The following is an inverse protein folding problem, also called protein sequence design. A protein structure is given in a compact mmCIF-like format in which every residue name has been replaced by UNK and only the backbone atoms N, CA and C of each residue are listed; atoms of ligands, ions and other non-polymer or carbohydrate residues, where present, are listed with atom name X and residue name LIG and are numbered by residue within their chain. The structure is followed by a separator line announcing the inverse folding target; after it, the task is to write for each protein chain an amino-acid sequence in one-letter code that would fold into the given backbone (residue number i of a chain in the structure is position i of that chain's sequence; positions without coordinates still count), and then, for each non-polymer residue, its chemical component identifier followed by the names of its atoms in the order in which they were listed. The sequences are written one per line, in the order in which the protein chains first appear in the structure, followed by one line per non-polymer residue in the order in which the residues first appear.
data_IF_088430435455
#
_entry.id   IF_088430435455
#
_cell.length_a   1.000
_cell.length_b   1.000
_cell.length_c   1.000
_cell.angle_alpha   90.00
_cell.angle_beta   90.00
_cell.angle_gamma   90.00
#
_symmetry.space_group_name_H-M   'P 1'
#
loop_
_entity.id
_entity.type
_entity.pdbx_description
1 polymer ?
#
# COMPACT_ATOMS: atom_id res chain seq x y z
N UNK A 1 -3.93 13.89 -8.44
CA UNK A 1 -4.94 12.61 -9.25
C UNK A 1 -5.98 12.92 -8.99
N UNK A 2 -6.84 12.94 -9.74
CA UNK A 2 -8.47 13.21 -9.63
C UNK A 2 -9.03 12.13 -9.99
N UNK A 3 -10.11 11.47 -8.63
CA UNK A 3 -10.91 9.80 -8.45
C UNK A 3 -12.21 10.73 -8.69
N UNK A 4 -13.35 10.38 -8.79
CA UNK A 4 -14.49 9.87 -8.99
C UNK A 4 -14.87 8.60 -8.24
N UNK A 5 -15.58 8.98 -7.25
CA UNK A 5 -16.88 7.58 -7.06
C UNK A 5 -18.01 7.68 -6.84
N UNK A 6 -18.51 6.50 -6.81
CA UNK A 6 -20.19 6.53 -7.29
C UNK A 6 -20.47 5.72 -5.71
N UNK A 7 -21.79 5.48 -5.72
CA UNK A 7 -22.43 4.65 -4.63
C UNK A 7 -21.61 4.16 -3.26
N UNK A 8 -20.65 4.92 -2.82
CA UNK A 8 -20.40 4.38 -1.67
C UNK A 8 -20.83 4.35 -0.59
N UNK A 9 -21.25 3.66 0.00
CA UNK A 9 -22.20 3.34 1.30
C UNK A 9 -23.54 4.99 1.27
N UNK A 10 -22.75 5.99 2.33
CA UNK A 10 -23.61 7.40 2.59
C UNK A 10 -23.31 8.56 1.15
N UNK A 11 -22.16 7.79 0.28
CA UNK A 11 -21.50 9.02 -0.82
C UNK A 11 -22.34 8.14 -1.86
N UNK A 12 -22.98 9.06 -2.59
CA UNK A 12 -23.61 8.92 -3.72
C UNK A 12 -23.05 9.47 -4.78
N UNK A 13 -22.10 10.31 -4.53
CA UNK A 13 -21.16 10.78 -6.07
C UNK A 13 -20.10 11.84 -5.19
N UNK A 14 -18.67 11.11 -5.20
CA UNK A 14 -18.19 12.34 -4.90
C UNK A 14 -16.55 12.32 -6.20
N UNK A 15 -15.91 13.91 -6.30
CA UNK A 15 -14.63 13.85 -6.62
C UNK A 15 -13.65 14.24 -6.04
N UNK A 16 -12.73 13.55 -5.78
CA UNK A 16 -11.88 13.87 -4.70
C UNK A 16 -10.35 14.52 -6.01
N UNK A 17 -9.68 15.61 -6.04
CA UNK A 17 -8.70 15.75 -6.37
C UNK A 17 -7.73 15.69 -5.00
N UNK A 18 -6.80 14.66 -5.29
CA UNK A 18 -5.65 13.93 -4.46
C UNK A 18 -4.78 14.69 -4.41
N UNK A 19 -4.65 15.96 -5.76
CA UNK A 19 -3.01 16.50 -5.61
C UNK A 19 -3.10 17.61 -4.74
N UNK A 20 -4.26 17.85 -4.55
CA UNK A 20 -4.33 19.20 -3.43
C UNK A 20 -3.30 18.51 -1.77
N UNK A 21 -2.66 19.67 -1.16
CA UNK A 21 -1.97 19.42 -0.17
C UNK A 21 -2.26 19.35 1.23
N UNK A 22 -3.64 19.77 1.22
CA UNK A 22 -4.56 19.63 2.00
C UNK A 22 -6.20 19.57 1.72
N UNK A 23 -6.74 18.75 2.14
CA UNK A 23 -8.25 18.06 1.87
C UNK A 23 -8.65 17.98 3.36
N UNK A 24 -9.49 18.66 3.43
CA UNK A 24 -10.60 18.43 4.97
C UNK A 24 -12.04 18.09 4.21
N UNK A 25 -12.61 16.93 4.72
CA UNK A 25 -13.88 16.39 4.43
C UNK A 25 -14.44 17.20 6.17
N UNK A 26 -15.66 17.92 5.66
CA UNK A 26 -16.15 18.58 7.01
C UNK A 26 -18.07 18.29 6.92
N UNK A 27 -19.05 18.59 7.09
CA UNK A 27 -20.29 18.04 7.27
C UNK A 27 -20.59 16.94 8.75
N UNK A 28 -22.41 16.84 8.99
CA UNK A 28 -23.16 16.30 9.65
C UNK A 28 -22.40 14.56 9.90
N UNK A 29 -22.37 14.17 11.50
CA UNK A 29 -22.67 12.83 11.34
C UNK A 29 -23.21 12.12 10.21
N UNK A 30 -22.73 11.05 9.90
CA UNK A 30 -22.91 9.67 8.92
C UNK A 30 -23.02 10.01 7.82
N UNK A 31 -22.38 11.59 7.08
CA UNK A 31 -22.68 11.89 6.25
C UNK A 31 -21.30 10.65 5.07
N UNK A 32 -20.83 10.30 5.73
CA UNK A 32 -19.95 9.49 4.72
C UNK A 32 -18.45 9.63 4.41
N UNK A 33 -17.84 11.06 5.53
CA UNK A 33 -16.90 11.19 5.55
C UNK A 33 -15.74 10.56 6.40
N UNK A 34 -15.99 9.73 7.03
CA UNK A 34 -15.31 8.38 7.19
C UNK A 34 -14.86 7.30 5.86
N UNK A 35 -16.05 7.36 5.22
CA UNK A 35 -15.56 6.52 3.79
C UNK A 35 -14.95 6.98 2.91
N UNK A 36 -15.12 8.24 2.47
CA UNK A 36 -14.28 9.16 1.85
C UNK A 36 -12.92 8.79 2.03
N UNK A 37 -12.48 9.35 3.10
CA UNK A 37 -11.06 8.46 4.23
C UNK A 37 -10.78 7.45 3.93
N UNK A 38 -11.42 6.50 4.43
CA UNK A 38 -10.70 5.16 3.93
C UNK A 38 -10.62 4.61 2.80
N UNK A 39 -11.56 5.43 1.47
CA UNK A 39 -11.06 4.83 0.22
C UNK A 39 -10.08 6.01 -0.22
N UNK A 40 -9.77 6.81 0.32
CA UNK A 40 -8.93 7.69 -0.41
C UNK A 40 -7.15 7.18 0.12
N UNK A 41 -7.45 6.58 1.51
CA UNK A 41 -6.24 5.83 2.25
C UNK A 41 -6.02 4.72 1.27
N UNK A 42 -7.01 4.15 1.12
CA UNK A 42 -7.08 2.72 0.45
C UNK A 42 -6.43 2.41 -1.10
N UNK A 43 -6.55 4.11 -1.62
CA UNK A 43 -6.17 4.14 -3.16
C UNK A 43 -4.55 4.83 -3.40
N UNK A 44 -4.23 5.15 -2.03
CA UNK A 44 -2.85 5.89 -1.72
C UNK A 44 -1.88 5.12 -1.10
N UNK A 45 -2.54 3.77 -0.68
CA UNK A 45 -1.58 2.86 -0.05
C UNK A 45 -0.45 2.07 -0.59
N UNK A 46 0.51 2.50 -1.37
CA UNK A 46 1.33 1.27 -1.77
C UNK A 46 1.23 -0.16 -1.62
N UNK A 47 1.20 -0.87 -2.63
CA UNK A 47 1.69 -2.27 -2.32
C UNK A 47 0.14 -3.24 -1.98
N UNK A 48 -0.59 -2.94 -1.94
CA UNK A 48 -2.15 -3.33 -1.93
C UNK A 48 -2.16 -4.70 -2.21
N UNK A 49 -1.26 -5.24 -3.40
CA UNK A 49 -0.87 -6.41 -4.05
C UNK A 49 0.48 -7.24 -4.36
N UNK A 50 1.37 -7.75 -3.79
CA UNK A 50 2.13 -8.71 -3.85
C UNK A 50 1.90 -9.42 -5.15
N UNK A 51 1.86 -8.84 -6.46
CA UNK A 51 1.93 -9.60 -7.76
C UNK A 51 3.36 -10.30 -7.60
N UNK A 52 3.36 -11.69 -7.74
CA UNK A 52 4.92 -12.11 -8.25
C UNK A 52 4.59 -11.24 -9.25
N UNK A 53 6.00 -10.79 -9.31
CA UNK A 53 6.45 -10.49 -10.87
C UNK A 53 7.00 -11.58 -11.32
N UNK A 54 7.22 -11.74 -12.80
CA UNK A 54 8.44 -12.55 -13.03
C UNK A 54 9.44 -12.27 -12.91
N UNK A 55 10.63 -13.45 -12.67
CA UNK A 55 11.68 -12.96 -12.18
C UNK A 55 12.68 -11.46 -13.62
N UNK A 56 12.74 -10.73 -12.44
CA UNK A 56 12.88 -9.39 -13.02
C UNK A 56 14.82 -9.15 -13.11
N UNK A 57 15.05 -9.35 -14.31
CA UNK A 57 16.55 -9.79 -14.94
C UNK A 57 17.58 -8.50 -14.29
N UNK A 58 16.60 -7.09 -13.73
CA UNK A 58 17.05 -5.88 -13.64
C UNK A 58 17.43 -6.07 -11.92
N UNK A 59 16.66 -6.94 -11.28
CA UNK A 59 17.46 -7.13 -9.84
C UNK A 59 18.49 -8.17 -9.48
N UNK A 60 19.00 -8.84 -10.88
CA UNK A 60 19.97 -9.38 -10.97
C UNK A 60 21.34 -8.04 -11.29
N UNK A 61 20.78 -7.58 -11.82
CA UNK A 61 21.97 -6.37 -12.21
C UNK A 61 22.38 -5.03 -10.83
N UNK A 62 20.65 -4.96 -9.91
CA UNK A 62 21.36 -4.39 -8.95
C UNK A 62 21.97 -4.98 -7.83
N UNK A 63 21.64 -6.58 -7.64
CA UNK A 63 22.58 -6.92 -6.66
C UNK A 63 24.25 -6.67 -7.06
N UNK A 64 24.51 -6.92 -8.17
CA UNK A 64 25.88 -7.42 -8.77
C UNK A 64 26.71 -6.12 -9.40
N UNK A 65 25.83 -5.37 -9.39
CA UNK A 65 26.52 -3.72 -9.83
C UNK A 65 26.18 -2.64 -8.83
N UNK A 66 25.30 -2.91 -8.04
CA UNK A 66 24.57 -1.92 -6.86
C UNK A 66 24.26 -0.81 -7.31
N UNK A 67 23.84 -1.12 -8.61
CA UNK A 67 23.21 -0.28 -9.07
C UNK A 67 22.38 -0.54 -10.59
N UNK A 68 20.82 -0.84 -10.68
CA UNK A 68 20.20 -0.75 -12.14
C UNK A 68 19.35 0.79 -12.34
N UNK A 69 19.02 0.01 -13.71
CA UNK A 69 17.85 1.39 -14.12
C UNK A 69 16.89 0.04 -14.87
N UNK A 70 15.59 0.69 -14.05
CA UNK A 70 14.35 0.26 -14.59
C UNK A 70 13.75 1.17 -15.35
N UNK A 71 13.74 0.62 -16.87
CA UNK A 71 12.59 1.28 -18.08
C UNK A 71 11.08 1.33 -17.41
N UNK A 72 10.70 2.41 -17.84
CA UNK A 72 9.30 2.69 -17.83
C UNK A 72 8.65 2.05 -18.76
N UNK A 73 7.61 1.28 -18.78
CA UNK A 73 6.79 1.08 -20.01
C UNK A 73 5.36 1.76 -19.86
N UNK A 74 5.14 2.20 -20.09
CA UNK A 74 3.83 3.38 -19.61
C UNK A 74 2.64 2.07 -19.92
N UNK A 75 2.25 1.08 -20.84
CA UNK A 75 1.12 0.29 -21.08
C UNK A 75 1.43 -0.39 -19.40
N UNK A 76 2.13 -1.27 -19.14
CA UNK A 76 2.44 -2.00 -18.13
C UNK A 76 1.47 -1.41 -16.93
N UNK A 77 2.46 -0.30 -16.92
CA UNK A 77 1.86 0.34 -15.65
C UNK A 77 0.56 1.27 -15.73
N UNK A 78 -0.02 1.34 -16.92
CA UNK A 78 -1.49 1.96 -16.69
C UNK A 78 -2.47 0.78 -16.66
N UNK A 79 -1.65 -0.33 -17.23
CA UNK A 79 -2.75 -1.99 -16.72
C UNK A 79 -2.89 -2.22 -15.62
N UNK A 80 -1.55 -2.38 -14.60
CA UNK A 80 -1.47 -2.38 -13.40
C UNK A 80 -2.14 -1.17 -12.63
N UNK A 81 -2.45 -0.52 -12.88
CA UNK A 81 -3.28 0.51 -11.91
C UNK A 81 -4.38 0.34 -12.16
N UNK A 82 -5.05 0.13 -13.59
CA UNK A 82 -6.72 -0.41 -14.10
C UNK A 82 -6.83 -1.65 -13.34
N UNK A 83 -5.83 -2.43 -13.24
CA UNK A 83 -5.75 -3.51 -11.88
C UNK A 83 -6.23 -3.87 -10.62
N UNK A 84 -5.29 -2.58 -10.37
CA UNK A 84 -5.51 -2.52 -8.68
C UNK A 84 -6.74 -1.45 -8.24
N UNK A 85 -7.08 -0.21 -9.74
CA UNK A 85 -8.55 -0.29 -9.42
C UNK A 85 -9.37 -1.11 -9.28
N UNK A 86 -9.56 -2.12 -10.19
CA UNK A 86 -10.21 -3.15 -10.07
C UNK A 86 -10.59 -3.96 -8.94
N UNK A 87 -9.23 -4.50 -8.25
CA UNK A 87 -9.12 -4.63 -7.05
C UNK A 87 -9.27 -3.99 -5.59
N UNK A 88 -9.38 -3.02 -6.03
CA UNK A 88 -10.37 -2.36 -4.69
C UNK A 88 -11.52 -2.31 -4.45
N UNK A 89 -12.22 -2.38 -5.76
CA UNK A 89 -13.43 -2.74 -5.66
C UNK A 89 -13.90 -4.41 -5.13
N UNK A 90 -13.37 -4.97 -5.47
CA UNK A 90 -13.10 -6.94 -4.89
C UNK A 90 -12.88 -6.23 -3.54
N UNK A 91 -12.00 -5.58 -2.89
CA UNK A 91 -11.64 -5.76 -1.60
C UNK A 91 -12.76 -4.48 -0.24
N UNK A 92 -13.33 -3.98 -0.59
CA UNK A 92 -14.70 -3.14 -0.08
C UNK A 92 -14.46 -3.94 1.62
N UNK A 93 -15.08 -5.36 1.61
CA UNK A 93 -15.03 -6.36 2.75
C UNK A 93 -13.86 -5.90 4.08
N UNK A 94 -12.44 -5.73 2.92
CA UNK A 94 -11.53 -5.62 4.02
C UNK A 94 -11.25 -4.01 4.03
N UNK A 95 -11.62 -3.12 3.40
CA UNK A 95 -10.89 -1.90 3.55
C UNK A 95 -12.27 -1.39 4.88
N UNK A 96 -13.78 -2.15 4.26
CA UNK A 96 -14.67 -1.52 5.25
C UNK A 96 -14.77 -2.55 6.73
N UNK A 97 -14.12 -3.20 6.86
CA UNK A 97 -14.28 -4.10 7.74
C UNK A 97 -15.36 -4.99 8.07
N UNK A 98 -16.24 -5.51 6.90
CA UNK A 98 -17.37 -6.64 6.77
C UNK A 98 -16.71 -7.35 5.90
N UNK A 99 -17.68 -8.26 6.00
CA UNK A 99 -17.35 -9.52 5.74
C UNK A 99 -18.19 -9.44 3.50
N UNK A 100 -17.43 -10.22 2.94
CA UNK A 100 -17.63 -9.70 1.73
C UNK A 100 -19.15 -10.12 0.97
N UNK A 101 -19.84 -11.29 1.67
CA UNK A 101 -21.03 -11.02 1.60
C UNK A 101 -21.64 -9.13 1.82
N UNK A 102 -21.70 -9.02 3.04
CA UNK A 102 -22.52 -7.41 3.57
C UNK A 102 -21.66 -6.74 2.66
N UNK A 103 -20.27 -6.51 2.05
CA UNK A 103 -19.88 -5.68 1.40
C UNK A 103 -20.26 -5.54 -0.14
N UNK A 104 -20.73 -6.49 -0.80
CA UNK A 104 -21.29 -6.85 -2.12
C UNK A 104 -22.32 -6.28 -1.99
N UNK A 105 -23.60 -6.38 -1.19
CA UNK A 105 -24.68 -5.91 -0.90
C UNK A 105 -24.55 -4.70 -0.39
N UNK A 106 -24.00 -4.29 0.17
CA UNK A 106 -23.98 -2.60 0.62
C UNK A 106 -23.74 -1.44 -0.56
N UNK A 107 -22.59 -2.18 -1.27
CA UNK A 107 -21.63 -1.90 -2.36
C UNK A 107 -21.37 -1.94 -4.08
N UNK A 108 -22.88 -2.67 -4.10
CA UNK A 108 -23.11 -3.66 -5.33
C UNK A 108 -22.90 -2.35 -6.84
N UNK A 109 -23.55 -1.43 -6.69
CA UNK A 109 -23.26 -0.11 -7.65
C UNK A 109 -22.06 0.72 -7.37
N UNK A 110 -21.14 0.26 -6.61
CA UNK A 110 -19.83 1.29 -6.68
C UNK A 110 -19.06 1.05 -7.82
N UNK A 111 -18.50 2.20 -7.72
CA UNK A 111 -17.76 2.70 -9.19
C UNK A 111 -16.48 3.33 -8.25
N UNK A 112 -15.29 3.67 -8.64
CA UNK A 112 -13.90 4.17 -9.33
C UNK A 112 -13.59 4.16 -10.34
N UNK A 113 -13.09 5.87 -10.85
CA UNK A 113 -12.29 6.08 -11.90
C UNK A 113 -11.47 6.97 -11.60
N UNK A 114 -10.53 7.11 -12.24
CA UNK A 114 -9.00 7.94 -12.56
C UNK A 114 -9.55 8.86 -13.51
N UNK A 115 -9.30 10.54 -13.04
CA UNK A 115 -9.87 11.15 -14.50
C UNK A 115 -9.08 11.25 -15.53
N UNK A 116 -8.03 10.99 -15.31
CA UNK A 116 -6.77 10.81 -16.31
C UNK A 116 -6.87 10.18 -17.06
N UNK A 117 -6.18 10.14 -18.29
CA UNK A 117 -6.21 9.36 -19.77
C UNK A 117 -4.90 9.27 -19.72
N UNK A 118 -5.00 7.86 -20.44
CA UNK A 118 -3.58 7.16 -20.57
C UNK A 118 -2.96 8.08 -21.63
N UNK A 119 -2.97 9.12 -22.11
CA UNK A 119 -2.30 9.96 -23.03
C UNK A 119 -2.00 11.12 -21.88
N UNK A 120 -2.87 11.63 -21.02
CA UNK A 120 -2.23 12.56 -19.94
C UNK A 120 -1.36 12.08 -19.03
N UNK A 121 -1.61 10.81 -18.50
CA UNK A 121 -0.84 9.91 -17.74
C UNK A 121 0.92 9.90 -18.12
N UNK A 122 0.92 9.29 -19.76
CA UNK A 122 2.41 9.08 -20.30
C UNK A 122 3.13 10.63 -20.10
N UNK A 123 2.25 11.35 -20.43
CA UNK A 123 2.68 13.08 -19.91
C UNK A 123 3.41 13.39 -18.79
N UNK A 124 2.54 12.85 -17.75
CA UNK A 124 2.82 12.94 -16.39
C UNK A 124 4.11 11.92 -15.92
N UNK A 125 4.32 10.99 -16.77
CA UNK A 125 5.67 10.51 -16.22
C UNK A 125 6.77 10.86 -16.54
N UNK A 126 6.52 11.86 -17.50
CA UNK A 126 8.18 12.71 -17.58
C UNK A 126 7.96 13.74 -16.55
N UNK A 127 7.24 14.07 -16.40
CA UNK A 127 6.98 15.24 -15.36
C UNK A 127 7.38 14.99 -13.80
N UNK A 128 7.37 13.39 -13.34
CA UNK A 128 7.09 12.77 -12.14
C UNK A 128 8.87 13.36 -11.91
N UNK A 129 9.27 13.66 -10.52
CA UNK A 129 10.22 13.79 -9.68
C UNK A 129 9.83 13.22 -8.55
N UNK A 130 10.74 12.41 -8.22
CA UNK A 130 10.87 11.86 -6.66
C UNK A 130 12.35 10.79 -6.08
N UNK A 131 12.42 11.14 -5.00
CA UNK A 131 13.09 10.29 -4.34
C UNK A 131 12.93 9.41 -3.41
N UNK A 132 12.90 8.13 -3.16
CA UNK A 132 11.80 7.15 -2.25
C UNK A 132 13.14 6.08 -1.60
N UNK A 133 13.16 5.43 -0.47
CA UNK A 133 14.05 4.45 -0.04
C UNK A 133 12.90 3.41 0.44
N UNK A 134 13.31 2.27 0.30
CA UNK A 134 13.07 1.17 0.38
C UNK A 134 13.45 0.10 0.73
N UNK A 135 13.43 -0.31 2.29
CA UNK A 135 14.23 -1.04 3.49
C UNK A 135 12.83 -2.26 3.28
N UNK A 136 13.86 -3.44 2.98
CA UNK A 136 12.97 -4.62 3.26
C UNK A 136 14.37 -5.81 4.05
N UNK A 137 13.93 -5.91 5.28
CA UNK A 137 14.87 -7.00 5.84
C UNK A 137 16.65 -6.06 6.20
N UNK A 138 17.53 -6.74 5.39
CA UNK A 138 18.71 -6.01 5.87
C UNK A 138 18.80 -5.69 4.50
N UNK A 139 18.01 -5.04 3.36
CA UNK A 139 18.30 -4.42 2.39
C UNK A 139 17.83 -3.03 2.35
N UNK A 140 18.49 -2.61 1.49
CA UNK A 140 18.01 -0.45 1.59
C UNK A 140 18.37 -0.29 -0.08
N UNK A 141 17.41 0.12 -0.94
CA UNK A 141 17.29 0.56 -2.07
C UNK A 141 16.87 2.21 -2.03
N UNK A 142 17.61 2.82 -2.58
CA UNK A 142 17.20 4.40 -3.37
C UNK A 142 16.69 4.12 -4.53
N UNK A 143 15.82 5.08 -4.46
CA UNK A 143 14.57 4.53 -6.33
C UNK A 143 14.87 6.68 -6.03
N UNK A 144 15.46 6.46 -7.38
CA UNK A 144 15.28 7.82 -7.84
C UNK A 144 14.57 7.73 -9.26
N UNK A 145 13.43 8.79 -9.13
CA UNK A 145 13.08 9.12 -10.38
C UNK A 145 12.88 10.86 -10.92
N UNK A 146 14.06 11.27 -12.01
CA UNK A 146 14.15 12.46 -12.53
C UNK A 146 13.20 13.15 -13.56
N UNK A 147 13.11 14.09 -13.54
CA UNK A 147 11.95 14.80 -14.56
C UNK A 147 12.46 14.71 -16.20
N UNK A 148 12.15 14.45 -17.49
CA UNK A 148 12.28 14.28 -18.72
C UNK A 148 13.09 13.06 -18.59
N UNK A 149 12.90 11.74 -17.78
CA UNK A 149 13.81 10.54 -18.27
C UNK A 149 12.42 9.44 -18.14
N UNK A 150 12.70 8.78 -18.68
CA UNK A 150 11.49 6.83 -18.55
C UNK A 150 12.13 6.21 -17.63
N UNK A 151 13.24 6.58 -16.86
CA UNK A 151 13.86 5.50 -16.00
C UNK A 151 13.80 5.87 -14.68
N UNK A 152 13.43 4.56 -13.86
CA UNK A 152 14.16 4.88 -12.78
C UNK A 152 15.62 4.29 -12.69
N UNK A 153 16.11 5.00 -11.87
CA UNK A 153 17.85 4.44 -11.18
C UNK A 153 17.33 4.21 -9.85
N UNK A 154 18.08 3.04 -9.73
CA UNK A 154 18.07 2.22 -8.25
C UNK A 154 19.64 1.84 -7.82
N UNK A 155 19.51 2.14 -6.89
CA UNK A 155 20.97 1.81 -5.60
C UNK A 155 20.93 1.52 -4.74
N UNK A 156 21.34 0.19 -4.88
CA UNK A 156 22.01 -0.84 -3.31
C UNK A 156 22.42 -0.04 -2.51
N UNK A 157 22.12 -0.23 -1.13
CA UNK A 157 23.26 0.70 0.05
C UNK A 157 23.67 -0.25 0.58
N UNK A 158 23.45 -1.45 0.92
CA UNK A 158 23.81 -2.73 1.48
C UNK A 158 25.25 -3.52 0.78
N UNK A 159 26.44 -3.93 1.02
CA UNK A 159 27.36 -4.54 0.44
C UNK A 159 27.00 -5.88 0.64
N UNK A 160 26.31 -6.28 1.79
CA UNK A 160 25.91 -8.08 1.70
C UNK A 160 24.57 -8.40 2.16
N UNK A 161 24.03 -9.30 0.94
CA UNK A 161 22.60 -9.73 0.95
C UNK A 161 22.13 -10.55 1.18
N UNK A 162 21.47 -10.77 2.26
CA UNK A 162 20.84 -12.60 2.89
C UNK A 162 19.98 -13.19 1.34
N UNK A 163 20.21 -14.45 1.03
CA UNK A 163 19.13 -15.12 0.01
C UNK A 163 17.62 -14.85 0.24
N UNK A 164 16.99 -14.43 1.23
CA UNK A 164 15.74 -14.66 1.25
C UNK A 164 15.31 -13.13 0.80
N UNK A 165 16.64 -12.36 1.10
CA UNK A 165 16.07 -10.85 0.52
C UNK A 165 15.81 -10.66 -0.52
N UNK A 166 17.36 -11.64 -1.27
CA UNK A 166 16.82 -11.36 -2.47
C UNK A 166 15.69 -12.18 -3.46
N UNK A 167 15.26 -13.06 -2.96
CA UNK A 167 14.29 -13.57 -3.22
C UNK A 167 12.75 -12.66 -2.79
N UNK A 168 13.16 -12.06 -2.00
CA UNK A 168 11.89 -10.60 -1.52
C UNK A 168 11.73 -9.60 -2.75
N UNK A 169 12.97 -9.25 -3.51
CA UNK A 169 12.56 -8.18 -4.02
C UNK A 169 12.42 -8.61 -4.88
N UNK A 170 12.77 -9.75 -5.77
CA UNK A 170 12.83 -10.69 -7.06
C UNK A 170 11.33 -10.71 -7.35
N UNK A 171 10.00 -10.89 -6.02
CA UNK A 171 8.68 -10.73 -5.76
C UNK A 171 8.39 -9.47 -6.01
N UNK A 172 8.87 -8.43 -5.48
CA UNK A 172 8.13 -6.99 -4.87
C UNK A 172 8.61 -6.04 -5.83
N UNK A 173 9.62 -5.77 -6.02
CA UNK A 173 10.50 -4.49 -6.48
C UNK A 173 9.84 -4.09 -7.47
N UNK A 174 9.85 -4.99 -8.30
CA UNK A 174 8.75 -4.27 -9.89
C UNK A 174 7.19 -3.77 -9.53
N UNK A 175 6.59 -4.60 -8.75
CA UNK A 175 4.98 -4.19 -7.96
C UNK A 175 5.11 -2.98 -6.94
N UNK A 176 6.03 -2.68 -6.49
CA UNK A 176 6.45 -1.33 -5.54
C UNK A 176 7.14 -0.41 -6.54
N UNK A 177 7.61 -0.53 -7.79
CA UNK A 177 8.11 0.68 -8.64
C UNK A 177 6.75 1.13 -9.77
N UNK A 178 5.90 -0.04 -9.97
CA UNK A 178 4.34 0.40 -10.42
C UNK A 178 3.97 1.05 -10.00
N UNK A 179 3.68 0.47 -8.66
CA UNK A 179 2.84 1.50 -7.85
C UNK A 179 3.23 2.82 -7.59
N UNK A 180 4.57 2.61 -7.38
CA UNK A 180 4.79 4.48 -7.30
C UNK A 180 4.75 5.39 -8.34
N UNK A 181 4.82 4.46 -9.60
CA UNK A 181 4.20 5.68 -10.63
C UNK A 181 2.71 5.50 -11.46
N UNK A 182 2.30 4.01 -10.82
CA UNK A 182 0.99 4.23 -10.70
C UNK A 182 0.30 5.48 -9.93
N UNK A 183 0.56 5.68 -8.95
CA UNK A 183 -0.20 6.40 -7.98
C UNK A 183 0.66 7.83 -7.47
N UNK A 184 1.62 8.10 -8.08
CA UNK A 184 2.36 9.28 -7.87
C UNK A 184 1.44 10.53 -7.47
N UNK A 185 1.35 11.26 -6.95
CA UNK A 185 2.70 11.42 -5.83
C UNK A 185 2.29 10.78 -4.79
N UNK A 186 1.71 9.93 -4.75
CA UNK A 186 1.91 9.00 -3.26
C UNK A 186 2.55 8.27 -3.25
N UNK A 187 3.92 8.01 -2.82
CA UNK A 187 4.96 7.21 -2.07
C UNK A 187 4.80 6.15 -1.31
N UNK A 188 3.98 6.73 0.02
CA UNK A 188 3.43 6.07 1.01
C UNK A 188 2.13 7.04 1.75
N UNK A 189 1.33 6.43 2.19
CA UNK A 189 0.15 6.90 3.22
C UNK A 189 0.43 5.90 4.53
N UNK A 190 0.07 7.21 5.55
CA UNK A 190 -0.33 6.68 6.77
C UNK A 190 -1.62 7.34 7.54
N UNK A 191 -2.08 6.22 8.35
CA UNK A 191 -3.56 6.56 8.99
C UNK A 191 -3.62 6.83 10.29
N UNK A 192 -3.81 8.03 11.17
CA UNK A 192 -3.82 8.68 12.40
C UNK A 192 -5.48 8.99 12.65
N UNK A 193 -5.87 7.45 13.22
CA UNK A 193 -7.65 7.52 13.89
C UNK A 193 -7.37 8.40 15.18
N UNK A 194 -8.82 9.08 14.79
CA UNK A 194 -9.06 10.66 16.29
C UNK A 194 -9.01 9.47 17.81
N UNK A 195 -9.51 8.03 17.81
CA UNK A 195 -9.36 7.17 18.82
C UNK A 195 -7.74 6.99 19.58
N UNK A 196 -6.79 8.32 19.50
CA UNK A 196 -5.52 8.16 19.46
C UNK A 196 -5.74 7.74 21.56
N UNK A 197 -6.30 7.43 21.95
CA UNK A 197 -5.89 7.19 23.32
C UNK A 197 -5.76 5.11 23.52
N UNK A 198 -7.45 5.50 22.85
CA UNK A 198 -7.63 3.86 23.03
C UNK A 198 -7.11 2.57 22.12
N UNK A 199 -6.69 3.04 20.91
CA UNK A 199 -6.16 2.48 19.88
C UNK A 199 -4.31 2.21 20.86
N UNK A 200 -4.14 3.23 21.48
CA UNK A 200 -2.36 2.85 22.01
C UNK A 200 -2.55 2.37 23.67
N UNK A 201 -3.66 3.16 24.16
CA UNK A 201 -3.77 1.92 25.26
C UNK A 201 -4.41 0.43 24.97
N UNK A 202 -4.68 0.10 24.46
CA UNK A 202 -5.41 -1.22 24.37
C UNK A 202 -5.17 -2.29 22.91
N UNK A 203 -3.69 -1.56 22.49
CA UNK A 203 -3.23 -1.62 20.93
C UNK A 203 -2.75 -3.77 21.78
N UNK A 204 -2.01 -3.55 22.86
CA UNK A 204 -1.45 -5.13 22.95
C UNK A 204 -2.80 -6.18 23.24
N UNK A 205 -4.22 -5.96 23.73
CA UNK A 205 -5.27 -6.29 24.22
C UNK A 205 -6.31 -6.75 23.10
N UNK A 206 -5.95 -5.85 22.12
CA UNK A 206 -6.69 -5.96 21.12
C UNK A 206 -5.81 -6.30 19.81
N UNK A 207 -4.63 -7.02 20.09
CA UNK A 207 -3.34 -7.73 19.51
C UNK A 207 -3.97 -8.66 18.31
N UNK A 208 -3.84 -7.43 17.37
CA UNK A 208 -3.98 -8.60 15.80
C UNK A 208 -3.21 -9.44 15.63
N UNK A 209 -1.71 -9.63 16.34
CA UNK A 209 -0.62 -10.16 15.67
C UNK A 209 -1.13 -11.27 16.37
N UNK A 210 -1.36 -11.13 17.98
CA UNK A 210 -1.61 -12.83 18.66
C UNK A 210 -2.80 -13.79 17.99
N UNK A 211 -3.57 -12.84 17.21
CA UNK A 211 -5.13 -13.99 16.92
C UNK A 211 -4.48 -14.51 15.58
N UNK A 212 -4.13 -13.44 14.70
CA UNK A 212 -3.05 -13.62 13.04
C UNK A 212 -2.13 -15.32 13.58
N UNK A 213 -1.30 -15.20 14.45
CA UNK A 213 -0.60 -16.25 14.96
C UNK A 213 -1.08 -17.38 15.30
N UNK A 214 -2.56 -17.38 15.88
CA UNK A 214 -3.33 -18.41 16.22
C UNK A 214 -4.29 -19.21 15.06
N UNK A 215 -4.97 -17.90 14.38
CA UNK A 215 -5.35 -18.44 12.85
C UNK A 215 -4.51 -19.23 12.03
N UNK A 216 -3.21 -18.59 12.02
CA UNK A 216 -2.17 -19.35 11.01
C UNK A 216 -2.01 -20.46 11.51
N UNK A 217 -1.64 -20.51 12.53
CA UNK A 217 -1.10 -21.91 13.72
C UNK A 217 -2.37 -23.23 13.97
N UNK A 218 -3.74 -22.56 13.57
CA UNK A 218 -4.57 -23.82 13.63
C UNK A 218 -4.70 -24.69 12.35
N UNK A 219 -4.98 -23.25 11.09
CA UNK A 219 -4.53 -24.35 9.65
C UNK A 219 -3.42 -24.38 9.20
N UNK A 220 -2.21 -24.39 9.91
CA UNK A 220 -1.44 -25.25 9.55
C UNK A 220 -1.30 -26.77 10.32
N UNK A 221 -1.96 -26.75 11.39
CA UNK A 221 -2.26 -27.68 12.44
C UNK A 221 -3.65 -28.67 11.61
N UNK A 222 -4.33 -28.12 10.82
CA UNK A 222 -5.37 -28.87 9.61
C UNK A 222 -3.98 -29.62 8.75
N UNK A 223 -4.27 -30.50 8.30
CA UNK A 223 -3.76 -31.72 7.15
C UNK A 223 -4.10 -31.59 6.03
N UNK A 224 -4.83 -30.25 5.49
CA UNK A 224 -5.01 -30.11 4.00
C UNK A 224 -4.35 -28.67 4.16
N UNK A 225 -3.26 -28.85 3.47
CA UNK A 225 -2.90 -28.08 1.71
C UNK A 225 -1.17 -28.04 2.01
N UNK A 226 -0.72 -27.93 0.35
CA UNK A 226 0.38 -27.77 0.32
C UNK A 226 0.04 -26.63 -0.46
N UNK A 227 -0.13 -25.09 0.05
CA UNK A 227 -0.35 -23.97 0.18
C UNK A 227 1.02 -22.88 0.17
N UNK A 228 1.50 -22.42 -0.90
CA UNK A 228 2.70 -21.44 -0.55
C UNK A 228 2.52 -20.62 0.71
N UNK A 229 3.96 -20.43 1.12
CA UNK A 229 4.58 -19.45 2.46
C UNK A 229 3.89 -17.96 2.10
N UNK A 230 3.49 -17.56 0.82
CA UNK A 230 3.18 -16.47 0.71
C UNK A 230 1.73 -16.34 1.00
N UNK A 231 1.16 -17.38 1.21
CA UNK A 231 -0.59 -16.77 1.70
C UNK A 231 -0.78 -16.81 2.99
N UNK A 232 -0.03 -16.46 3.88
CA UNK A 232 -0.16 -16.05 5.22
C UNK A 232 0.03 -14.87 5.24
N UNK A 233 1.26 -14.60 4.52
CA UNK A 233 1.67 -13.27 4.44
C UNK A 233 0.82 -12.08 4.03
N UNK A 234 -0.45 -12.76 2.92
CA UNK A 234 -1.66 -11.99 2.29
C UNK A 234 -2.78 -12.19 3.19
N UNK A 235 -2.99 -13.31 4.10
CA UNK A 235 -3.88 -13.34 4.46
C UNK A 235 -4.33 -12.68 5.97
N UNK A 236 -4.89 -11.58 5.78
CA UNK A 236 -5.00 -9.98 7.02
C UNK A 236 -6.51 -10.14 7.37
N UNK A 237 -6.69 -10.46 8.94
CA UNK A 237 -8.05 -10.09 9.07
C UNK A 237 -8.81 -9.25 9.09
N UNK A 238 -10.25 -9.46 8.96
CA UNK A 238 -11.33 -8.56 8.03
C UNK A 238 -11.94 -7.75 9.80
N UNK A 239 -11.95 -8.34 11.01
CA UNK A 239 -12.17 -7.24 12.25
C UNK A 239 -12.30 -6.25 12.08
N UNK A 240 -11.05 -5.40 11.73
CA UNK A 240 -10.81 -4.05 11.88
C UNK A 240 -10.82 -3.32 10.06
N UNK A 241 -11.53 -2.44 9.94
CA UNK A 241 -11.36 -1.71 8.36
C UNK A 241 -9.95 -1.38 8.62
N UNK A 242 -9.54 -1.96 7.34
CA UNK A 242 -8.32 -1.87 6.74
C UNK A 242 -7.02 -0.49 7.30
N UNK A 243 -7.73 0.75 7.50
CA UNK A 243 -6.89 1.81 7.99
C UNK A 243 -6.96 2.04 9.61
N UNK A 244 -8.12 1.25 10.31
CA UNK A 244 -8.18 1.04 11.54
C UNK A 244 -6.60 0.00 12.11
N UNK A 245 -7.06 -1.36 11.09
CA UNK A 245 -5.81 -2.35 11.77
C UNK A 245 -4.91 -1.97 11.51
N UNK A 246 -4.53 -0.88 10.02
CA UNK A 246 -3.07 -0.81 10.04
C UNK A 246 -2.41 0.25 11.07
N UNK A 247 -3.35 1.45 11.75
CA UNK A 247 -2.81 2.14 12.36
C UNK A 247 -2.84 1.47 13.96
N UNK A 248 -3.31 0.02 14.14
CA UNK A 248 -3.11 -0.21 15.36
C UNK A 248 -1.31 -1.20 15.12
N UNK A 249 -1.17 -1.63 13.94
CA UNK A 249 -0.29 -2.31 13.69
C UNK A 249 0.93 -0.73 14.19
N UNK A 250 1.03 0.32 13.37
CA UNK A 250 1.61 1.08 14.04
C UNK A 250 2.11 1.58 15.47
N UNK A 251 0.73 1.32 15.75
CA UNK A 251 0.87 1.40 17.57
C UNK A 251 1.48 0.42 18.49
N UNK A 252 1.05 -0.51 17.75
CA UNK A 252 2.03 -1.73 18.16
C UNK A 252 3.44 -1.23 18.60
N UNK A 253 4.13 -1.20 16.93
CA UNK A 253 5.32 -0.77 17.12
C UNK A 253 5.87 0.09 17.53
N UNK A 254 5.26 1.33 18.14
CA UNK A 254 5.85 2.44 18.62
C UNK A 254 6.09 2.31 19.55
N UNK A 255 6.43 1.52 20.51
CA UNK A 255 7.12 1.10 21.67
C UNK A 255 8.42 0.69 21.57
N UNK A 256 8.61 -0.22 20.05
CA UNK A 256 9.76 -0.46 20.13
C UNK A 256 10.54 0.71 19.00
N UNK A 257 10.14 1.38 17.94
CA UNK A 257 10.08 2.57 17.95
C UNK A 257 11.09 3.75 18.61
N UNK A 258 10.12 4.12 19.82
CA UNK A 258 10.48 4.75 21.08
C UNK A 258 11.78 4.63 21.25
N UNK A 259 12.74 3.21 21.47
CA UNK A 259 13.89 2.62 21.95
C UNK A 259 14.77 2.43 20.50
N UNK A 260 14.46 3.57 19.94
CA UNK A 260 15.03 3.64 18.38
C UNK A 260 15.57 4.98 18.89
N UNK A 261 17.13 5.67 18.07
CA UNK A 261 17.16 6.94 17.99
C UNK A 261 17.33 7.09 16.74
N UNK A 262 15.96 8.07 16.24
CA UNK A 262 15.70 8.87 14.90
C UNK A 262 16.65 9.90 14.46
N UNK A 263 16.81 10.33 13.67
CA UNK A 263 17.16 11.51 12.68
C UNK A 263 17.28 12.76 13.75
N UNK A 264 15.86 12.66 14.18
CA UNK A 264 14.86 14.02 14.86
C UNK A 264 15.18 14.09 16.10
N UNK A 265 16.24 12.99 17.28
CA UNK A 265 16.12 12.57 18.69
C UNK A 265 16.53 13.49 18.82
N UNK A 266 17.63 14.13 18.40
CA UNK A 266 18.02 15.61 19.20
C UNK A 266 16.88 16.90 19.19
N UNK A 267 15.80 16.81 18.76
CA UNK A 267 14.90 17.75 18.59
C UNK A 267 13.87 17.78 19.42
N UNK A 268 14.09 16.77 20.11
CA UNK A 268 13.47 15.99 21.85
C UNK A 268 13.45 17.16 22.52
#
# INVERSE_FOLDING_TARGET
MEVDIKNLGAIKSAHFDLSKRLTVFCGPNNSGKTYAAYMAYALTKSGMKYFKSEESIFVQDLIKNQKANFELITDSIWNYRRDEIKSLNKSLGSIYGVSEDIANNLFKDFSISIAETKKEFDANILRMNFSNELKINDVTIEILKKVDSREINLKLKDTVISKSSIEILELFLTSKLFSLIAFYPFTSSYILPVERNSIYTFSKELSIQKQEFLERAQELGSKKNNRDPFHWYLKKSTRYPMPIRDGLEVAEDLNNYSKTKSEFYSFA
#
